data_IF_939184169881
#
_entry.id   IF_939184169881
#
_cell.length_a   1.000
_cell.length_b   1.000
_cell.length_c   1.000
_cell.angle_alpha   90.00
_cell.angle_beta   90.00
_cell.angle_gamma   90.00
#
_symmetry.space_group_name_H-M   'P 1'
#
loop_
_entity.id
_entity.type
_entity.pdbx_description
1 polymer ?
#
# COMPACT_ATOMS: atom_id res chain seq x y z
N UNK A 1 13.39 14.91 28.86
CA UNK A 1 13.18 16.40 27.95
C UNK A 1 13.46 15.85 26.52
N UNK A 2 12.20 16.37 25.40
CA UNK A 2 12.20 15.75 23.94
C UNK A 2 11.53 14.88 23.76
N UNK A 3 10.25 14.85 24.24
CA UNK A 3 9.17 14.47 23.25
C UNK A 3 8.50 15.05 22.51
N UNK A 4 8.35 14.83 21.19
CA UNK A 4 7.17 15.49 20.62
C UNK A 4 7.85 16.13 19.42
N UNK A 5 8.89 16.84 19.17
CA UNK A 5 9.50 16.61 17.63
C UNK A 5 9.73 15.89 16.10
N UNK A 6 9.58 14.44 16.42
CA UNK A 6 9.21 13.51 15.46
C UNK A 6 8.51 13.58 14.99
N UNK A 7 7.13 13.34 16.11
CA UNK A 7 6.06 13.23 15.10
C UNK A 7 5.39 14.43 14.53
N UNK A 8 5.87 15.47 14.75
CA UNK A 8 5.29 17.18 13.66
C UNK A 8 6.42 17.15 12.38
N UNK A 9 7.50 16.24 12.48
CA UNK A 9 8.24 16.17 11.38
C UNK A 9 7.51 15.29 10.37
N UNK A 10 7.19 14.02 10.72
CA UNK A 10 6.48 12.51 10.29
C UNK A 10 4.68 13.31 9.73
N UNK A 11 4.29 14.45 10.24
CA UNK A 11 3.25 15.41 9.69
C UNK A 11 3.69 16.18 8.68
N UNK A 12 4.91 17.16 8.89
CA UNK A 12 5.72 17.71 7.79
C UNK A 12 5.78 17.28 7.21
N UNK A 13 6.58 16.07 6.76
CA UNK A 13 6.94 15.43 5.80
C UNK A 13 5.69 14.75 4.71
N UNK A 14 5.00 14.05 6.04
CA UNK A 14 4.08 13.23 5.26
C UNK A 14 2.52 14.09 4.70
N UNK A 15 2.95 15.46 5.05
CA UNK A 15 2.22 16.88 4.79
C UNK A 15 2.47 17.26 3.28
N UNK A 16 4.07 17.20 3.53
CA UNK A 16 4.86 18.13 2.09
C UNK A 16 4.57 16.77 0.92
N UNK A 17 4.21 15.88 0.85
CA UNK A 17 4.59 14.67 -0.18
C UNK A 17 3.21 14.52 -0.38
N UNK A 18 2.40 14.96 0.84
CA UNK A 18 0.79 14.93 0.64
C UNK A 18 0.47 15.82 -0.77
N UNK A 19 1.37 17.18 -0.50
CA UNK A 19 0.81 18.67 -1.17
C UNK A 19 1.03 18.25 -2.14
N UNK A 20 2.56 17.37 -2.85
CA UNK A 20 2.21 17.67 -4.59
C UNK A 20 1.70 16.35 -4.73
N UNK A 21 1.11 15.21 -3.94
CA UNK A 21 0.33 14.24 -4.72
C UNK A 21 -1.23 14.66 -4.70
N UNK A 22 -1.63 15.59 -3.80
CA UNK A 22 -2.49 16.58 -4.03
C UNK A 22 -2.41 17.61 -5.09
N UNK A 23 -1.35 17.84 -4.90
CA UNK A 23 -1.55 18.58 -6.61
C UNK A 23 -1.58 17.81 -7.81
N UNK A 24 -1.03 16.44 -7.98
CA UNK A 24 -1.05 15.73 -8.82
C UNK A 24 -2.37 15.39 -9.21
N UNK A 25 -3.15 14.91 -7.98
CA UNK A 25 -4.47 14.49 -8.16
C UNK A 25 -4.99 15.73 -8.09
N UNK A 26 -5.42 17.03 -7.94
CA UNK A 26 -5.84 17.96 -8.01
C UNK A 26 -6.00 18.48 -9.94
N UNK A 27 -4.93 17.89 -10.48
CA UNK A 27 -4.64 18.24 -11.89
C UNK A 27 -5.24 17.29 -12.48
N UNK A 28 -5.71 16.36 -12.17
CA UNK A 28 -6.22 14.74 -12.59
C UNK A 28 -5.18 13.52 -13.63
N UNK A 29 -4.03 13.90 -12.85
CA UNK A 29 -2.78 13.40 -13.49
C UNK A 29 -2.54 11.43 -13.33
N UNK A 30 -3.43 11.21 -11.38
CA UNK A 30 -3.67 9.68 -10.99
C UNK A 30 -4.78 9.94 -10.47
N UNK A 31 -5.31 8.75 -11.00
CA UNK A 31 -6.83 8.78 -10.70
C UNK A 31 -7.18 8.03 -9.34
N UNK A 32 -8.17 7.74 -8.63
CA UNK A 32 -8.04 7.20 -7.46
C UNK A 32 -8.28 6.05 -7.30
N UNK A 33 -8.27 5.16 -8.44
CA UNK A 33 -7.34 3.87 -8.95
C UNK A 33 -6.20 3.54 -8.59
N UNK A 34 -4.94 4.23 -9.39
CA UNK A 34 -3.92 4.48 -9.71
C UNK A 34 -3.17 4.47 -8.15
N UNK A 35 -3.57 5.11 -7.20
CA UNK A 35 -3.13 5.97 -6.29
C UNK A 35 -3.41 4.69 -5.23
N UNK A 36 -4.50 4.14 -4.86
CA UNK A 36 -5.26 3.19 -4.33
C UNK A 36 -4.11 1.52 -4.11
N UNK A 37 -4.33 1.33 -5.97
CA UNK A 37 -3.24 0.58 -5.85
C UNK A 37 -1.59 0.29 -5.92
N UNK A 38 -0.84 1.44 -5.83
CA UNK A 38 -0.12 2.07 -5.75
C UNK A 38 0.03 2.03 -4.05
N UNK A 39 -0.80 2.53 -3.32
CA UNK A 39 -0.83 2.40 -1.94
C UNK A 39 -0.51 1.09 -1.51
N UNK A 40 -1.24 0.17 -1.73
CA UNK A 40 -1.77 -0.93 -1.42
C UNK A 40 -0.20 -1.76 -1.79
N UNK A 41 0.50 -1.57 -3.12
CA UNK A 41 1.67 -2.24 -3.84
C UNK A 41 2.97 -1.30 -2.50
N UNK A 42 2.77 -0.51 -1.99
CA UNK A 42 4.00 0.54 -0.94
C UNK A 42 4.03 -0.17 0.52
N UNK A 43 2.38 -0.73 0.97
CA UNK A 43 2.47 -1.24 2.11
C UNK A 43 2.74 -2.32 2.17
N UNK A 44 2.39 -3.26 0.92
CA UNK A 44 2.65 -4.51 1.52
C UNK A 44 4.40 -5.00 0.75
N UNK A 45 4.91 -4.02 0.26
CA UNK A 45 6.23 -4.06 0.38
C UNK A 45 6.92 -3.57 1.82
N UNK A 46 6.79 -2.53 2.16
CA UNK A 46 7.19 -2.38 3.17
C UNK A 46 7.53 -3.69 4.12
N UNK A 47 5.74 -4.54 4.19
CA UNK A 47 5.39 -5.36 5.25
C UNK A 47 6.81 -6.73 4.69
N UNK A 48 6.57 -6.75 3.80
CA UNK A 48 7.40 -7.64 3.01
C UNK A 48 8.93 -7.54 2.83
N UNK A 49 9.39 -6.01 3.04
CA UNK A 49 10.82 -6.22 3.31
C UNK A 49 10.76 -5.91 4.81
N UNK A 50 10.24 -5.70 5.71
CA UNK A 50 9.98 -6.14 6.88
C UNK A 50 10.66 -7.39 7.80
N UNK A 51 9.72 -8.86 7.01
CA UNK A 51 9.53 -9.95 7.12
C UNK A 51 10.92 -10.47 6.73
N UNK A 52 11.30 -10.39 5.35
CA UNK A 52 12.19 -10.76 4.42
C UNK A 52 13.57 -10.45 5.56
N UNK A 53 13.87 -9.06 6.03
CA UNK A 53 14.65 -8.81 6.79
C UNK A 53 14.96 -9.79 8.02
N UNK A 54 13.90 -9.81 8.60
CA UNK A 54 13.74 -10.84 9.73
C UNK A 54 14.31 -12.21 9.46
N UNK A 55 13.38 -12.96 8.82
CA UNK A 55 13.50 -14.23 8.19
C UNK A 55 14.74 -14.53 7.31
N UNK A 56 15.07 -13.45 6.53
CA UNK A 56 16.71 -13.31 6.21
C UNK A 56 18.05 -13.80 6.81
N UNK A 57 17.50 -12.68 8.30
CA UNK A 57 18.78 -12.52 9.22
C UNK A 57 18.85 -13.93 10.11
N UNK A 58 17.49 -14.52 10.34
CA UNK A 58 17.25 -15.91 11.13
C UNK A 58 18.04 -17.04 10.17
N UNK A 59 17.83 -16.76 8.82
CA UNK A 59 18.53 -18.36 8.59
C UNK A 59 20.14 -18.08 7.94
N UNK A 60 20.03 -16.66 7.95
CA UNK A 60 21.81 -15.81 8.05
C UNK A 60 22.58 -16.76 8.99
N UNK A 61 21.87 -16.54 9.88
CA UNK A 61 23.10 -16.91 11.56
C UNK A 61 23.06 -17.99 11.39
N UNK A 62 21.98 -19.07 11.25
CA UNK A 62 21.94 -20.30 10.91
C UNK A 62 23.07 -20.90 10.33
N UNK A 63 23.35 -20.23 9.09
CA UNK A 63 24.33 -20.99 8.17
C UNK A 63 26.05 -20.43 8.89
N UNK A 64 26.07 -19.02 9.00
CA UNK A 64 26.90 -18.24 9.31
C UNK A 64 26.72 -17.11 10.73
N UNK A 65 27.07 -17.27 11.72
CA UNK A 65 26.81 -16.47 12.69
C UNK A 65 27.58 -15.20 12.38
N UNK A 66 26.77 -13.58 12.46
CA UNK A 66 27.34 -12.41 11.95
C UNK A 66 27.75 -12.11 10.42
N UNK A 67 28.30 -12.57 10.14
CA UNK A 67 28.54 -12.09 8.23
C UNK A 67 27.17 -13.19 7.61
N UNK A 68 26.65 -13.97 8.06
CA UNK A 68 25.86 -14.56 7.56
C UNK A 68 24.13 -13.79 7.47
N UNK A 69 23.98 -13.54 8.89
CA UNK A 69 23.08 -12.44 9.75
C UNK A 69 22.97 -11.34 8.32
N UNK A 70 24.09 -10.65 8.31
CA UNK A 70 23.70 -9.44 7.72
C UNK A 70 23.04 -10.01 6.02
N UNK A 71 24.62 -10.83 5.51
CA UNK A 71 23.78 -10.84 4.42
C UNK A 71 22.68 -11.34 4.13
N UNK A 72 22.03 -12.76 4.80
CA UNK A 72 20.97 -12.90 4.90
C UNK A 72 19.48 -12.17 4.91
N UNK A 73 19.83 -11.11 5.89
CA UNK A 73 18.64 -10.08 6.43
C UNK A 73 19.05 -8.90 4.80
N UNK A 74 19.96 -8.47 3.99
CA UNK A 74 19.97 -7.85 3.18
C UNK A 74 18.73 -8.83 1.77
N UNK A 75 19.32 -9.80 1.62
CA UNK A 75 18.86 -10.40 0.29
C UNK A 75 17.48 -10.92 0.57
N UNK A 76 17.14 -11.37 2.21
CA UNK A 76 15.43 -11.34 2.63
C UNK A 76 14.84 -10.24 2.18
N UNK A 77 15.50 -9.09 2.87
CA UNK A 77 14.51 -7.57 2.26
C UNK A 77 14.64 -7.50 0.69
N UNK A 78 15.79 -7.40 -0.07
CA UNK A 78 15.20 -7.18 -1.24
C UNK A 78 14.29 -8.19 -2.12
N UNK A 79 14.25 -9.72 -1.48
CA UNK A 79 13.18 -10.29 -1.65
C UNK A 79 12.20 -9.91 -1.63
N UNK A 80 11.92 -10.02 -0.50
CA UNK A 80 10.42 -9.77 0.27
C UNK A 80 9.81 -7.95 0.16
N UNK A 81 10.81 -7.13 -0.65
CA UNK A 81 10.22 -5.76 -0.92
C UNK A 81 9.52 -6.15 -2.24
N UNK A 82 9.98 -7.15 -3.24
CA UNK A 82 9.88 -7.49 -4.97
C UNK A 82 8.35 -8.04 -4.34
N UNK A 83 8.65 -9.84 -3.36
CA UNK A 83 7.37 -9.91 -3.81
C UNK A 83 6.57 -9.28 -2.81
N UNK A 84 6.48 -8.35 -1.96
CA UNK A 84 5.36 -7.86 -0.73
C UNK A 84 4.73 -6.92 -2.40
N UNK A 85 5.59 -6.29 -2.83
CA UNK A 85 5.14 -5.08 -3.75
C UNK A 85 4.29 -5.96 -5.21
N UNK A 86 4.31 -7.12 -5.38
CA UNK A 86 4.04 -8.01 -6.47
C UNK A 86 2.53 -8.37 -5.90
N UNK A 87 2.65 -9.02 -5.13
CA UNK A 87 1.02 -9.22 -3.81
C UNK A 87 -0.14 -7.74 -3.70
N UNK A 88 0.78 -6.71 -3.51
CA UNK A 88 0.40 -5.70 -2.67
C UNK A 88 -0.43 -4.66 -4.51
N UNK A 89 0.24 -4.83 -5.39
CA UNK A 89 -0.43 -4.44 -6.60
C UNK A 89 -1.21 -5.07 -7.40
N UNK A 90 -1.26 -6.61 -6.94
CA UNK A 90 -2.20 -7.27 -7.79
C UNK A 90 -3.27 -7.69 -6.73
N UNK A 91 -3.43 -7.38 -5.22
CA UNK A 91 -4.30 -6.95 -4.44
C UNK A 91 -5.22 -6.13 -4.92
N UNK A 92 -4.51 -4.79 -5.25
CA UNK A 92 -5.31 -3.46 -5.05
C UNK A 92 -6.16 -3.96 -6.82
N UNK A 93 -5.53 -4.41 -7.33
CA UNK A 93 -5.95 -4.58 -8.85
C UNK A 93 -7.68 -5.45 -8.83
N UNK A 94 -7.29 -6.49 -8.04
CA UNK A 94 -8.24 -7.29 -7.80
C UNK A 94 -9.58 -6.98 -6.58
N UNK A 95 -9.03 -5.96 -5.78
CA UNK A 95 -10.36 -5.10 -5.01
C UNK A 95 -11.04 -4.24 -5.78
N UNK A 96 -9.86 -3.54 -7.08
CA UNK A 96 -10.93 -2.38 -7.48
C UNK A 96 -11.66 -2.99 -8.49
N UNK A 97 -10.91 -4.15 -9.15
CA UNK A 97 -11.94 -4.90 -10.31
C UNK A 97 -13.25 -5.34 -9.72
N UNK A 98 -13.12 -6.09 -8.46
CA UNK A 98 -14.38 -6.42 -7.29
C UNK A 98 -15.25 -5.46 -7.06
N UNK A 99 -14.92 -4.09 -6.82
CA UNK A 99 -15.88 -2.64 -6.25
C UNK A 99 -16.41 -2.16 -7.70
N UNK A 100 -15.91 -2.37 -9.10
CA UNK A 100 -16.38 -2.02 -10.64
C UNK A 100 -17.87 -3.10 -10.67
N UNK A 101 -17.58 -4.30 -10.15
CA UNK A 101 -18.17 -5.28 -10.49
C UNK A 101 -19.82 -5.47 -9.98
N UNK A 102 -19.19 -5.02 -8.20
CA UNK A 102 -20.30 -4.60 -7.24
C UNK A 102 -21.19 -3.33 -7.68
N UNK A 103 -20.53 -2.46 -8.20
CA UNK A 103 -21.23 -1.15 -8.79
C UNK A 103 -22.28 -1.26 -9.77
N UNK A 104 -21.89 -2.14 -10.95
CA UNK A 104 -22.39 -2.46 -12.25
C UNK A 104 -23.21 -3.37 -11.92
N UNK A 105 -23.82 -4.17 -10.59
CA UNK A 105 -24.50 -5.19 -10.52
C UNK A 105 -25.47 -4.71 -9.48
N UNK A 106 -25.40 -3.17 -9.06
CA UNK A 106 -26.87 -2.61 -8.60
C UNK A 106 -27.66 -2.80 -9.15
N UNK A 107 -28.92 -3.25 -8.83
CA UNK A 107 -30.38 -3.11 -10.12
C UNK A 107 -30.50 -1.84 -9.76
N UNK A 108 -30.95 -0.90 -10.61
CA UNK A 108 -31.81 0.36 -10.48
C UNK A 108 -32.67 -0.02 -9.79
N UNK A 109 -32.80 -0.11 -8.20
CA UNK A 109 -34.11 -0.71 -7.78
C UNK A 109 -34.94 0.41 -6.98
N UNK A 110 -34.14 1.68 -7.56
CA UNK A 110 -34.84 2.72 -6.32
C UNK A 110 -34.79 4.37 -6.91
N UNK A 111 -35.62 4.03 -8.14
CA UNK A 111 -35.98 5.55 -8.90
C UNK A 111 -37.13 5.90 -9.16
N UNK A 112 -38.17 4.14 -9.55
CA UNK A 112 -39.56 4.18 -10.09
C UNK A 112 -40.56 3.82 -8.97
N UNK A 113 -40.48 4.98 -8.03
CA UNK A 113 -42.00 4.27 -6.96
C UNK A 113 -42.29 5.86 -6.29
N UNK A 114 -41.80 6.83 -7.21
CA UNK A 114 -42.51 8.60 -6.34
C UNK A 114 -43.16 9.20 -7.63
N UNK A 115 -43.98 9.06 -8.25
CA UNK A 115 -44.91 9.91 -8.86
C UNK A 115 -46.43 9.36 -9.90
N UNK A 116 -47.44 8.26 -9.32
CA UNK A 116 -48.63 8.60 -9.18
C UNK A 116 -49.30 8.44 -8.36
N UNK A 117 -50.06 8.99 -8.30
CA UNK A 117 -51.67 9.56 -7.78
C UNK A 117 -52.49 10.13 -8.36
N UNK A 118 -53.49 9.78 -9.21
CA UNK A 118 -54.92 10.69 -9.82
C UNK A 118 -54.55 10.78 -11.15
#
# INVERSE_FOLDING_TARGET
MFEGSSLWAGVISGGMTQVQDTNAWANGQLDKTNYFIRTTGNVTGALGVMAGVEYGGILGTSILPGVGTVIGAILGGMLGDRIGRTVGYQAGNALFNTQITQNMMQPVTQQSTAQQPH
#
